data_IF_896752009963
#
_entry.id   IF_896752009963
#
_cell.length_a   1.000
_cell.length_b   1.000
_cell.length_c   1.000
_cell.angle_alpha   90.00
_cell.angle_beta   90.00
_cell.angle_gamma   90.00
#
_symmetry.space_group_name_H-M   'P 1'
#
loop_
_entity.id
_entity.type
_entity.pdbx_description
1 polymer ?
#
# COMPACT_ATOMS: atom_id res chain seq x y z
N UNK A 1 -11.14 -4.52 -22.99
CA UNK A 1 -10.27 -4.67 -24.52
C UNK A 1 -8.89 -5.17 -24.09
N UNK A 2 -8.26 -5.96 -24.54
CA UNK A 2 -6.75 -6.07 -23.94
C UNK A 2 -6.12 -5.72 -25.57
N UNK A 3 -5.53 -4.55 -25.74
CA UNK A 3 -4.78 -4.20 -26.73
C UNK A 3 -3.27 -5.23 -27.12
N UNK A 4 -3.10 -5.99 -27.34
CA UNK A 4 -1.72 -6.72 -27.52
C UNK A 4 -1.24 -6.35 -28.08
N UNK A 5 -0.11 -5.42 -27.82
CA UNK A 5 0.88 -4.65 -29.42
C UNK A 5 1.46 -5.58 -29.61
N UNK A 6 2.32 -5.85 -31.29
CA UNK A 6 2.71 -6.99 -31.76
C UNK A 6 4.22 -7.11 -31.82
N UNK A 7 4.38 -6.34 -30.62
CA UNK A 7 5.82 -6.33 -30.60
C UNK A 7 6.92 -8.03 -29.57
N UNK A 8 8.39 -7.85 -29.56
CA UNK A 8 8.78 -9.18 -29.25
C UNK A 8 8.30 -9.69 -27.89
N UNK A 9 8.04 -8.78 -27.11
CA UNK A 9 7.66 -8.54 -25.23
C UNK A 9 6.42 -9.33 -25.36
N UNK A 10 5.28 -9.01 -26.50
CA UNK A 10 4.19 -9.59 -26.24
C UNK A 10 3.76 -11.08 -26.05
N UNK A 11 4.62 -11.92 -26.30
CA UNK A 11 4.27 -13.27 -26.09
C UNK A 11 4.91 -13.78 -24.81
N UNK A 12 5.69 -12.83 -24.14
CA UNK A 12 6.11 -12.92 -23.04
C UNK A 12 5.26 -13.01 -21.78
N UNK A 13 4.66 -14.03 -21.13
CA UNK A 13 3.81 -13.97 -20.14
C UNK A 13 4.59 -13.74 -19.65
N UNK A 14 4.24 -12.61 -18.03
CA UNK A 14 4.58 -12.21 -16.83
C UNK A 14 3.61 -13.51 -15.97
N UNK A 15 4.50 -13.91 -14.96
CA UNK A 15 3.90 -14.52 -13.73
C UNK A 15 3.71 -13.11 -12.58
N UNK A 16 2.11 -13.25 -12.40
CA UNK A 16 1.91 -12.44 -11.52
C UNK A 16 2.60 -12.43 -9.67
N UNK A 17 3.25 -11.41 -9.40
CA UNK A 17 3.96 -11.98 -8.05
C UNK A 17 2.79 -11.23 -6.69
N UNK A 18 2.15 -10.88 -7.19
CA UNK A 18 1.01 -9.97 -6.41
C UNK A 18 0.60 -11.37 -5.44
N UNK A 19 0.53 -11.06 -4.19
CA UNK A 19 -0.53 -11.62 -3.39
C UNK A 19 -1.81 -11.15 -3.67
N UNK A 20 -2.97 -12.20 -3.20
CA UNK A 20 -4.03 -12.03 -3.28
C UNK A 20 -4.87 -10.83 -2.95
N UNK A 21 -5.67 -10.24 -3.01
CA UNK A 21 -6.35 -8.88 -2.91
C UNK A 21 -6.80 -9.58 -1.40
N UNK A 22 -5.97 -8.27 -0.23
CA UNK A 22 -6.74 -8.65 1.72
C UNK A 22 -7.55 -7.55 1.08
N UNK A 23 -8.75 -8.46 2.77
CA UNK A 23 -9.34 -7.03 2.85
C UNK A 23 -8.54 -5.68 3.62
N UNK A 24 -9.72 -4.85 2.96
CA UNK A 24 -9.44 -3.37 3.26
C UNK A 24 -8.94 -2.78 4.25
N UNK A 25 -9.22 -3.66 5.35
CA UNK A 25 -9.53 -3.88 7.10
C UNK A 25 -7.66 -4.47 7.65
N UNK A 26 -7.12 -5.51 6.36
CA UNK A 26 -6.30 -6.02 6.54
C UNK A 26 -4.90 -4.85 6.43
N UNK A 27 -5.20 -4.20 5.68
CA UNK A 27 -4.12 -3.10 5.41
C UNK A 27 -3.95 -2.66 6.60
N UNK A 28 -4.92 -1.89 7.77
CA UNK A 28 -4.67 -1.36 8.58
C UNK A 28 -4.03 -1.64 9.78
N UNK A 29 -3.66 -0.94 10.25
CA UNK A 29 -2.27 -1.30 11.02
C UNK A 29 -2.79 -0.08 12.85
N UNK A 30 -2.96 -0.50 13.87
CA UNK A 30 -2.69 0.76 15.28
C UNK A 30 -1.34 0.99 15.16
N UNK A 31 -0.72 2.49 15.33
CA UNK A 31 0.08 2.47 16.25
C UNK A 31 0.63 1.99 17.42
N UNK A 32 1.63 1.68 17.93
CA UNK A 32 1.92 0.93 19.18
C UNK A 32 2.34 2.94 19.94
N UNK A 33 3.06 4.14 19.39
CA UNK A 33 3.56 5.11 19.94
C UNK A 33 2.62 5.91 20.04
N UNK A 34 1.08 6.48 18.99
CA UNK A 34 0.23 7.39 19.26
C UNK A 34 -1.18 6.88 18.99
N UNK A 35 -1.37 5.89 18.95
CA UNK A 35 -2.31 4.86 18.56
C UNK A 35 -3.36 4.70 17.51
N UNK A 36 -2.21 5.70 16.66
CA UNK A 36 -3.63 6.38 15.13
C UNK A 36 -3.76 5.03 14.39
N UNK A 37 -4.80 5.00 14.02
CA UNK A 37 -5.45 3.83 12.27
C UNK A 37 -4.12 4.20 10.96
N UNK A 38 -3.44 3.94 10.93
CA UNK A 38 -2.31 3.74 9.76
C UNK A 38 -3.12 2.98 8.88
N UNK A 39 -2.84 3.30 7.45
CA UNK A 39 -3.48 2.25 6.30
C UNK A 39 -1.58 2.68 5.93
N UNK A 40 -1.31 1.32 5.76
CA UNK A 40 0.30 0.35 5.35
C UNK A 40 0.78 0.90 3.86
N UNK A 41 -0.67 1.58 3.22
CA UNK A 41 -0.50 1.56 1.71
C UNK A 41 -0.38 2.67 1.33
N UNK A 42 -0.34 3.93 2.22
CA UNK A 42 -0.17 4.97 2.35
C UNK A 42 1.59 5.37 2.66
N UNK A 43 2.52 4.83 2.00
CA UNK A 43 3.52 5.33 2.40
C UNK A 43 3.78 6.68 2.99
N UNK A 44 3.41 7.75 2.73
CA UNK A 44 3.45 9.16 4.09
C UNK A 44 2.72 8.80 5.23
N UNK A 45 1.93 8.14 5.42
CA UNK A 45 1.67 7.63 6.80
C UNK A 45 2.30 6.73 7.60
N UNK A 46 3.46 5.60 6.44
CA UNK A 46 3.93 4.75 6.78
C UNK A 46 5.14 5.66 7.23
N UNK A 47 5.95 6.48 6.58
CA UNK A 47 7.00 6.35 6.80
C UNK A 47 6.99 7.53 7.98
N UNK A 48 5.89 8.64 8.22
CA UNK A 48 5.76 9.65 9.34
C UNK A 48 6.06 8.61 10.82
N UNK A 49 5.21 7.50 10.86
CA UNK A 49 5.10 6.82 12.30
C UNK A 49 6.29 6.01 11.93
N UNK A 50 6.93 5.71 11.25
CA UNK A 50 8.44 4.92 11.10
C UNK A 50 9.60 5.79 12.53
N UNK A 51 9.62 7.03 12.53
CA UNK A 51 9.40 8.38 13.19
C UNK A 51 9.47 7.90 14.63
N UNK A 52 10.19 7.48 15.92
CA UNK A 52 9.67 7.08 17.00
C UNK A 52 9.16 8.29 18.08
N UNK A 53 9.40 9.48 17.67
CA UNK A 53 8.59 10.75 18.82
C UNK A 53 7.75 11.13 17.83
N UNK A 54 6.89 10.54 16.94
CA UNK A 54 6.07 11.57 15.94
C UNK A 54 4.56 11.81 16.81
N UNK A 55 4.02 12.90 16.39
CA UNK A 55 2.37 12.64 16.54
C UNK A 55 1.69 12.64 15.66
N UNK A 56 0.32 12.27 16.16
CA UNK A 56 -0.87 12.26 15.36
C UNK A 56 -1.03 13.19 14.17
N UNK A 57 -1.19 12.68 12.82
CA UNK A 57 -1.81 13.02 11.75
C UNK A 57 -3.29 13.72 11.87
N UNK A 58 -3.64 14.89 11.43
CA UNK A 58 -4.48 15.39 11.24
C UNK A 58 -5.67 14.25 10.34
N UNK A 59 -7.02 14.53 10.63
CA UNK A 59 -7.99 13.86 9.87
C UNK A 59 -7.76 14.51 8.23
N UNK A 60 -7.83 14.08 7.32
CA UNK A 60 -8.07 14.66 6.02
C UNK A 60 -9.93 14.20 5.82
N UNK A 61 -10.63 15.48 6.32
CA UNK A 61 -11.63 15.85 5.93
C UNK A 61 -12.47 15.58 4.52
#
# INVERSE_FOLDING_TARGET
MKYCTDNEGTVYRGRDHDAPDKDEAAHIQICPVCGQEMDMRDLGIALHHATPDHEPLPAVN
#
